data_IF_013327878472
#
_entry.id   IF_013327878472
#
_cell.length_a   1.000
_cell.length_b   1.000
_cell.length_c   1.000
_cell.angle_alpha   90.00
_cell.angle_beta   90.00
_cell.angle_gamma   90.00
#
_symmetry.space_group_name_H-M   'P 1'
#
loop_
_entity.id
_entity.type
_entity.pdbx_description
1 polymer ?
#
# COMPACT_ATOMS: atom_id res chain seq x y z
N UNK A 1 21.18 15.60 21.59
CA UNK A 1 19.78 14.71 21.66
C UNK A 1 18.25 14.83 21.39
N UNK A 2 18.01 16.18 21.06
CA UNK A 2 16.65 16.17 20.58
C UNK A 2 16.89 16.07 18.88
N UNK A 3 17.87 15.62 18.11
CA UNK A 3 18.25 15.38 16.81
C UNK A 3 18.08 14.02 16.77
N UNK A 4 18.89 13.63 17.66
CA UNK A 4 18.59 12.23 17.59
C UNK A 4 17.83 11.44 17.37
N UNK A 5 17.00 11.92 18.67
CA UNK A 5 15.70 11.25 19.29
C UNK A 5 14.95 11.04 18.04
N UNK A 6 14.83 12.59 17.04
CA UNK A 6 14.00 12.49 16.14
C UNK A 6 14.28 11.59 14.78
N UNK A 7 15.74 11.70 14.81
CA UNK A 7 15.99 10.39 13.75
C UNK A 7 15.88 9.15 13.74
N UNK A 8 15.34 8.73 15.16
CA UNK A 8 15.38 7.50 15.88
C UNK A 8 13.43 7.43 15.34
N UNK A 9 12.61 8.03 15.88
CA UNK A 9 11.34 8.31 15.86
C UNK A 9 11.05 8.27 14.08
N UNK A 10 11.63 8.88 13.49
CA UNK A 10 11.56 8.46 12.10
C UNK A 10 11.43 7.45 11.70
N UNK A 11 12.64 6.60 12.29
CA UNK A 11 12.84 5.63 11.61
C UNK A 11 11.47 4.42 11.91
N UNK A 12 11.24 4.60 13.70
CA UNK A 12 10.20 3.93 13.95
C UNK A 12 8.89 4.56 12.90
N UNK A 13 8.67 5.20 12.81
CA UNK A 13 7.45 5.52 11.80
C UNK A 13 6.87 5.06 10.23
N UNK A 14 8.33 5.13 9.35
CA UNK A 14 8.43 4.98 8.11
C UNK A 14 8.46 2.89 8.50
N UNK A 15 9.39 2.63 9.59
CA UNK A 15 9.49 0.70 9.74
C UNK A 15 7.70 0.36 9.91
N UNK A 16 7.35 0.87 10.81
CA UNK A 16 6.00 0.50 11.14
C UNK A 16 5.02 0.80 9.93
N UNK A 17 5.09 1.66 9.43
CA UNK A 17 4.24 2.04 8.12
C UNK A 17 4.62 0.63 7.15
N UNK A 18 5.77 0.77 7.26
CA UNK A 18 6.29 -0.50 5.71
C UNK A 18 5.75 -1.75 6.16
N UNK A 19 5.76 -2.52 7.66
CA UNK A 19 5.42 -3.29 8.04
C UNK A 19 3.67 -3.32 8.08
N UNK A 20 3.34 -2.59 8.48
CA UNK A 20 1.97 -2.62 8.18
C UNK A 20 1.45 -2.63 6.94
N UNK A 21 1.85 -2.43 5.98
CA UNK A 21 1.31 -2.67 4.56
C UNK A 21 2.13 -3.98 4.24
N UNK A 22 3.17 -4.52 4.37
CA UNK A 22 3.68 -5.67 4.35
C UNK A 22 2.69 -7.25 4.69
N UNK A 23 2.96 -7.10 5.82
CA UNK A 23 1.63 -7.64 6.38
C UNK A 23 0.07 -7.90 5.55
N UNK A 24 -0.33 -6.58 5.45
CA UNK A 24 -1.80 -6.36 5.14
C UNK A 24 -1.59 -7.15 3.18
N UNK A 25 -0.59 -6.23 2.21
CA UNK A 25 -0.43 -6.59 1.08
C UNK A 25 -0.03 -7.98 0.65
N UNK A 26 0.79 -8.58 1.86
CA UNK A 26 1.36 -10.16 1.94
C UNK A 26 2.92 -9.95 0.91
N UNK A 27 3.37 -8.36 1.07
CA UNK A 27 4.63 -8.44 0.08
C UNK A 27 5.97 -9.56 0.34
N UNK A 28 5.98 -9.65 1.70
CA UNK A 28 6.67 -10.88 1.84
C UNK A 28 6.44 -12.07 1.19
N UNK A 29 5.54 -12.36 0.86
CA UNK A 29 5.15 -13.95 -0.13
C UNK A 29 5.24 -13.65 -1.23
N UNK A 30 5.29 -12.22 -1.65
CA UNK A 30 5.14 -12.06 -3.29
C UNK A 30 6.89 -11.97 -3.90
N UNK A 31 7.00 -12.09 -4.71
CA UNK A 31 8.26 -12.15 -5.34
C UNK A 31 8.28 -10.51 -6.17
N UNK A 32 9.49 -9.83 -6.11
CA UNK A 32 9.33 -8.44 -6.08
C UNK A 32 9.31 -7.89 -7.56
N UNK A 33 9.68 -8.99 -8.92
CA UNK A 33 9.25 -8.69 -9.78
C UNK A 33 7.87 -9.45 -10.29
N UNK A 34 6.78 -9.44 -9.52
CA UNK A 34 5.76 -9.73 -9.53
C UNK A 34 4.88 -8.15 -8.97
N UNK A 35 6.14 -8.31 -7.95
CA UNK A 35 4.72 -6.26 -7.54
C UNK A 35 5.43 -5.52 -8.40
N UNK A 36 6.43 -5.35 -9.35
CA UNK A 36 6.21 -4.10 -10.12
C UNK A 36 5.49 -4.13 -10.98
N UNK A 37 4.28 -5.52 -11.13
CA UNK A 37 4.25 -5.57 -12.31
C UNK A 37 2.59 -5.13 -11.91
N UNK A 38 2.20 -4.54 -10.62
CA UNK A 38 0.94 -4.71 -9.90
C UNK A 38 0.68 -3.53 -10.67
N UNK A 39 1.19 -2.12 -11.00
CA UNK A 39 0.67 -0.80 -11.32
C UNK A 39 -0.25 -1.11 -12.96
N UNK A 40 0.59 -1.94 -13.70
CA UNK A 40 0.13 -2.55 -14.84
C UNK A 40 -1.29 -3.34 -15.17
N UNK A 41 -1.40 -4.31 -13.86
CA UNK A 41 -2.52 -5.02 -13.62
C UNK A 41 -3.59 -4.18 -13.32
N UNK A 42 -3.13 -3.26 -12.47
CA UNK A 42 -3.90 -1.89 -12.27
C UNK A 42 -4.92 -1.35 -12.73
N UNK A 43 -3.68 -0.84 -13.74
CA UNK A 43 -4.55 0.12 -14.94
C UNK A 43 -5.08 -0.50 -15.65
N UNK A 44 -5.28 -2.24 -16.25
CA UNK A 44 -5.86 -2.95 -17.08
C UNK A 44 -7.14 -2.87 -16.31
N UNK A 45 -6.85 -3.49 -15.11
CA UNK A 45 -8.49 -3.53 -14.41
C UNK A 45 -9.77 -2.45 -14.33
N UNK A 46 -8.74 -1.31 -13.81
CA UNK A 46 -9.91 -0.12 -14.01
C UNK A 46 -10.12 0.69 -14.89
N UNK A 47 -9.19 0.02 -16.45
CA UNK A 47 -10.07 0.79 -18.03
C UNK A 47 -10.77 -0.27 -17.81
N UNK A 48 -10.55 -1.98 -17.80
CA UNK A 48 -11.98 -2.52 -17.92
C UNK A 48 -13.38 -2.27 -16.93
N UNK A 49 -13.00 -1.99 -15.33
CA UNK A 49 -14.45 -1.92 -14.85
C UNK A 49 -15.20 -0.57 -15.61
N UNK A 50 -14.26 0.51 -15.97
CA UNK A 50 -15.16 1.60 -16.35
C UNK A 50 -15.66 0.94 -17.96
N UNK A 51 -15.04 0.03 -18.67
CA UNK A 51 -15.25 -0.08 -20.15
C UNK A 51 -15.12 -1.42 -20.28
N UNK A 52 -16.25 -2.54 -20.24
CA UNK A 52 -16.41 -3.95 -19.81
C UNK A 52 -15.72 -4.23 -21.73
N UNK A 53 -15.50 -3.42 -22.67
CA UNK A 53 -15.19 -3.85 -23.98
C UNK A 53 -13.56 -3.88 -24.19
N UNK A 54 -13.11 -3.23 -23.43
CA UNK A 54 -11.53 -3.03 -22.83
C UNK A 54 -10.70 -4.07 -23.16
N UNK A 55 -9.75 -4.39 -24.15
CA UNK A 55 -8.53 -5.40 -24.09
C UNK A 55 -7.72 -4.92 -22.54
N UNK A 56 -7.54 -6.27 -22.06
CA UNK A 56 -6.62 -6.43 -20.80
C UNK A 56 -5.68 -7.54 -21.09
N UNK A 57 -4.48 -6.87 -22.07
CA UNK A 57 -3.71 -7.84 -22.75
C UNK A 57 -2.76 -8.67 -21.55
N UNK A 58 -2.67 -7.76 -20.27
CA UNK A 58 -1.73 -8.36 -19.42
C UNK A 58 -2.23 -9.66 -18.43
N UNK A 59 -4.21 -9.43 -17.65
CA UNK A 59 -4.60 -9.86 -17.14
C UNK A 59 -5.06 -11.08 -18.35
N UNK A 60 -5.23 -11.19 -19.44
CA UNK A 60 -5.52 -11.99 -20.18
C UNK A 60 -3.96 -13.48 -20.16
N UNK A 61 -3.27 -13.00 -20.37
CA UNK A 61 -1.80 -13.69 -20.40
C UNK A 61 -1.91 -14.45 -18.89
N UNK A 62 -1.85 -13.95 -18.06
CA UNK A 62 -1.75 -14.07 -16.39
C UNK A 62 -3.22 -15.15 -16.64
N UNK A 63 -4.38 -15.13 -17.15
CA UNK A 63 -5.62 -16.03 -17.13
C UNK A 63 -5.35 -16.81 -17.82
N UNK A 64 -4.65 -16.92 -19.04
CA UNK A 64 -4.38 -18.42 -19.52
C UNK A 64 -3.05 -19.17 -18.94
N UNK A 65 -2.25 -18.44 -18.36
CA UNK A 65 -0.87 -19.31 -17.70
C UNK A 65 -1.78 -20.05 -16.06
N UNK A 66 -2.72 -19.22 -15.61
CA UNK A 66 -3.41 -19.82 -14.64
C UNK A 66 -4.12 -20.63 -14.78
N UNK A 67 -4.69 -20.69 -16.11
CA UNK A 67 -6.01 -21.56 -16.23
C UNK A 67 -7.30 -20.64 -15.94
N UNK A 68 -7.62 -19.45 -15.33
CA UNK A 68 -8.90 -19.19 -15.05
C UNK A 68 -9.53 -18.46 -16.01
N UNK A 69 -10.76 -18.38 -15.65
CA UNK A 69 -11.75 -17.46 -17.10
C UNK A 69 -10.94 -15.96 -16.66
N UNK A 70 -11.00 -15.12 -18.12
CA UNK A 70 -10.29 -13.57 -17.99
C UNK A 70 -11.31 -13.11 -16.75
N UNK A 71 -12.84 -12.91 -16.96
CA UNK A 71 -13.63 -11.88 -16.29
C UNK A 71 -13.45 -12.26 -14.75
N UNK A 72 -13.83 -13.50 -14.21
CA UNK A 72 -12.90 -13.75 -13.06
C UNK A 72 -11.63 -12.87 -12.24
N UNK A 73 -10.73 -13.26 -13.51
CA UNK A 73 -9.59 -12.27 -13.24
C UNK A 73 -9.33 -11.14 -12.99
N UNK A 74 -10.21 -10.06 -13.86
CA UNK A 74 -10.24 -9.00 -13.96
C UNK A 74 -10.94 -8.69 -12.95
N UNK A 75 -11.85 -9.07 -12.51
CA UNK A 75 -12.85 -8.84 -11.23
C UNK A 75 -11.88 -8.97 -9.97
N UNK A 76 -11.28 -10.04 -9.32
CA UNK A 76 -10.48 -10.21 -8.51
C UNK A 76 -9.34 -9.35 -8.58
N UNK A 77 -8.63 -8.74 -9.78
CA UNK A 77 -7.66 -7.60 -9.81
C UNK A 77 -8.07 -6.42 -9.31
N UNK A 78 -9.34 -6.08 -9.65
CA UNK A 78 -10.01 -4.77 -9.43
C UNK A 78 -10.34 -4.56 -7.98
N UNK A 79 -10.49 -5.81 -7.28
CA UNK A 79 -11.10 -5.91 -5.94
C UNK A 79 -9.40 -5.72 -5.06
N UNK A 80 -8.45 -6.69 -5.48
CA UNK A 80 -7.14 -6.22 -5.17
C UNK A 80 -6.74 -5.20 -5.15
N UNK A 81 -6.62 -4.06 -6.27
CA UNK A 81 -6.28 -2.97 -6.40
C UNK A 81 -7.46 -1.78 -5.45
N UNK A 82 -8.35 -2.24 -5.26
CA UNK A 82 -9.00 -1.12 -4.56
C UNK A 82 -8.58 -1.51 -3.10
N UNK A 83 -8.47 -2.75 -2.50
CA UNK A 83 -8.14 -2.76 -1.43
C UNK A 83 -6.73 -2.26 -1.12
N UNK A 84 -5.92 -2.33 -2.07
CA UNK A 84 -4.34 -1.75 -1.98
C UNK A 84 -3.96 -0.64 -1.72
N UNK A 85 -4.90 0.04 -3.02
CA UNK A 85 -5.17 1.39 -2.86
C UNK A 85 -5.92 1.95 -1.36
N UNK A 86 -6.88 1.57 -1.03
CA UNK A 86 -7.40 1.88 0.54
C UNK A 86 -6.14 1.88 1.33
N UNK A 87 -5.50 0.56 1.51
CA UNK A 87 -4.39 0.17 2.65
C UNK A 87 -3.41 1.25 2.49
N UNK A 88 -3.10 1.42 0.94
CA UNK A 88 -1.45 1.85 0.90
C UNK A 88 -1.94 3.67 1.10
N UNK A 89 -2.83 4.56 0.68
CA UNK A 89 -3.22 6.11 1.10
C UNK A 89 -3.65 6.19 1.98
N UNK A 90 -4.16 5.06 3.29
CA UNK A 90 -4.51 5.12 4.65
C UNK A 90 -3.43 5.50 5.23
N UNK A 91 -2.30 4.08 5.23
CA UNK A 91 -1.34 4.43 5.91
C UNK A 91 -0.20 5.63 5.09
N UNK A 92 -0.07 5.83 4.48
CA UNK A 92 1.02 6.85 4.16
C UNK A 92 0.46 8.48 4.44
N UNK A 93 -0.67 8.71 4.19
CA UNK A 93 -1.13 9.87 4.90
C UNK A 93 -1.34 9.68 6.35
N UNK A 94 -1.25 8.55 7.00
CA UNK A 94 -0.95 8.68 8.72
C UNK A 94 0.21 8.38 8.81
N UNK A 95 1.02 8.13 8.21
CA UNK A 95 2.93 8.71 8.33
C UNK A 95 3.35 9.54 7.86
N UNK A 96 2.72 10.67 7.17
CA UNK A 96 2.63 12.00 6.63
C UNK A 96 2.98 12.58 8.37
N UNK A 97 1.42 11.94 8.77
CA UNK A 97 0.68 13.25 9.80
C UNK A 97 1.23 12.90 11.08
N UNK A 98 2.01 11.55 11.17
CA UNK A 98 3.23 11.08 12.21
C UNK A 98 4.68 12.04 11.93
N UNK A 99 4.83 12.09 10.54
CA UNK A 99 6.19 13.20 10.51
C UNK A 99 6.35 14.84 10.83
N UNK A 100 4.55 15.01 10.14
CA UNK A 100 4.54 16.69 10.21
C UNK A 100 4.27 16.53 12.42
N UNK A 101 3.96 15.98 12.92
CA UNK A 101 4.06 15.98 14.31
C UNK A 101 5.60 15.90 14.82
N UNK A 102 6.33 14.91 14.52
CA UNK A 102 7.40 15.03 14.80
C UNK A 102 8.45 16.44 14.61
N UNK A 103 8.33 16.66 13.05
CA UNK A 103 9.05 18.04 12.53
C UNK A 103 8.15 19.18 13.85
N UNK A 104 7.33 19.26 14.25
CA UNK A 104 6.83 20.29 14.93
C UNK A 104 7.17 20.41 16.53
N UNK A 105 7.85 18.68 17.02
CA UNK A 105 7.87 18.73 18.46
C UNK A 105 9.16 19.37 18.82
N UNK A 106 9.46 19.87 19.55
CA UNK A 106 10.23 21.18 19.88
C UNK A 106 11.36 19.97 21.66
N UNK A 107 10.64 19.04 22.09
CA UNK A 107 10.65 18.59 23.11
C UNK A 107 11.00 16.85 23.04
N UNK A 108 12.06 16.34 23.71
CA UNK A 108 12.40 14.54 23.88
C UNK A 108 10.55 14.41 24.17
N UNK A 109 10.34 14.84 25.43
CA UNK A 109 9.07 14.38 25.39
C UNK A 109 7.78 14.16 24.80
N UNK A 110 7.69 15.69 23.90
CA UNK A 110 7.11 15.42 22.58
C UNK A 110 7.32 14.19 21.74
N UNK A 111 8.37 14.15 21.09
CA UNK A 111 9.38 13.36 20.58
C UNK A 111 8.36 11.61 20.81
N UNK A 112 8.63 11.54 21.98
CA UNK A 112 8.66 10.24 22.47
C UNK A 112 7.02 9.76 23.34
N UNK A 113 6.07 10.95 23.00
CA UNK A 113 4.56 10.74 22.81
C UNK A 113 4.06 10.87 21.16
N UNK A 114 4.67 10.46 20.79
CA UNK A 114 4.37 9.84 18.96
C UNK A 114 4.51 8.29 19.04
N UNK A 115 3.25 8.09 19.31
CA UNK A 115 3.11 6.78 19.12
C UNK A 115 2.30 6.09 17.18
N UNK A 116 3.29 5.93 16.94
CA UNK A 116 2.94 5.30 15.51
C UNK A 116 2.01 3.96 15.45
N UNK A 117 0.91 3.80 15.31
CA UNK A 117 -0.33 2.67 15.10
C UNK A 117 -0.79 3.02 13.86
N UNK A 118 -0.92 1.92 12.87
CA UNK A 118 -1.01 2.63 12.01
C UNK A 118 -2.35 1.66 11.77
N UNK A 119 -3.61 2.02 11.16
CA UNK A 119 -5.37 1.41 10.61
C UNK A 119 -5.70 1.55 9.39
N UNK A 120 -6.71 0.49 9.07
CA UNK A 120 -7.56 0.91 8.15
C UNK A 120 -9.00 2.29 8.40
N UNK A 121 -9.35 2.85 7.47
CA UNK A 121 -10.59 3.25 8.00
C UNK A 121 -11.40 2.65 8.32
N UNK A 122 -12.24 2.65 9.82
CA UNK A 122 -13.46 2.19 9.37
C UNK A 122 -14.38 2.58 8.71
N UNK A 123 -15.28 1.73 7.88
CA UNK A 123 -16.15 1.76 7.03
C UNK A 123 -17.62 2.38 7.62
#
# INVERSE_FOLDING_TARGET
MLVQAKTEKLTEINSKAQAFVSKIAKLDETPEFEQATWQEQANEARAWANNPEIDTPKLALIAIMRGVPLNILRQKCLEKVNAFYQLSFAVAGQRQGFEDRLIAAETLEQVQAIEPVYQLPQQ
#
